data_IF_350971813175
#
_entry.id   IF_350971813175
#
_cell.length_a   1.000
_cell.length_b   1.000
_cell.length_c   1.000
_cell.angle_alpha   90.00
_cell.angle_beta   90.00
_cell.angle_gamma   90.00
#
_symmetry.space_group_name_H-M   'P 1'
#
loop_
_entity.id
_entity.type
_entity.pdbx_description
1 polymer ?
#
# COMPACT_ATOMS: atom_id res chain seq x y z
N UNK A 1 -12.83 11.09 14.18
CA UNK A 1 -11.88 10.61 15.11
C UNK A 1 -11.34 11.66 16.03
N UNK A 2 -10.60 11.10 17.68
CA UNK A 2 -10.29 12.40 18.65
C UNK A 2 -8.89 12.26 18.25
N UNK A 3 -8.12 13.36 17.96
CA UNK A 3 -6.48 13.61 18.01
C UNK A 3 -6.02 13.41 19.17
N UNK A 4 -4.82 13.04 19.32
CA UNK A 4 -4.13 12.66 20.46
C UNK A 4 -3.01 13.33 20.64
N UNK A 5 -2.97 14.38 21.66
CA UNK A 5 -1.41 15.03 21.01
C UNK A 5 0.08 14.09 21.64
N UNK A 6 1.09 14.40 20.97
CA UNK A 6 1.92 13.72 21.41
C UNK A 6 3.26 14.74 21.02
N UNK A 7 4.62 14.48 22.46
CA UNK A 7 5.53 15.19 21.87
C UNK A 7 6.72 14.02 21.08
N UNK A 8 6.93 14.74 20.52
CA UNK A 8 8.27 14.11 19.24
C UNK A 8 9.74 14.94 19.34
N UNK A 9 10.77 14.16 19.24
CA UNK A 9 12.24 14.72 19.03
C UNK A 9 12.65 14.50 17.69
N UNK A 10 13.12 15.54 17.14
CA UNK A 10 13.23 15.13 15.92
C UNK A 10 14.67 16.14 15.37
N UNK A 11 15.67 15.58 14.49
CA UNK A 11 16.91 16.24 14.32
C UNK A 11 16.50 17.35 13.54
N UNK A 12 17.58 18.44 13.31
CA UNK A 12 17.60 19.89 12.52
C UNK A 12 17.11 19.45 11.19
N UNK A 13 17.47 18.29 10.52
CA UNK A 13 18.09 17.99 9.56
C UNK A 13 16.42 17.39 9.25
N UNK A 14 15.66 16.89 9.82
CA UNK A 14 14.26 16.59 9.98
C UNK A 14 13.26 17.53 9.81
N UNK A 15 13.08 18.03 11.16
CA UNK A 15 12.46 19.60 10.65
C UNK A 15 12.84 20.27 9.59
N UNK A 16 14.01 20.93 9.39
CA UNK A 16 14.01 21.41 7.99
C UNK A 16 13.48 20.39 6.52
N UNK A 17 13.20 19.75 6.96
CA UNK A 17 12.85 18.75 5.47
C UNK A 17 11.10 18.86 6.14
N UNK A 18 10.56 18.84 7.43
CA UNK A 18 9.17 19.00 7.07
C UNK A 18 8.95 20.22 7.01
N UNK A 19 9.63 21.42 7.24
CA UNK A 19 9.00 22.93 7.04
C UNK A 19 9.51 22.74 5.45
N UNK A 20 10.22 22.62 5.09
CA UNK A 20 9.93 22.42 3.16
C UNK A 20 8.85 21.53 2.36
N UNK A 21 8.28 20.69 2.87
CA UNK A 21 7.23 20.50 2.49
C UNK A 21 5.82 21.44 2.76
N UNK A 22 5.84 22.32 3.77
CA UNK A 22 4.66 22.87 4.38
C UNK A 22 5.15 24.18 3.12
N UNK A 23 6.49 24.89 3.07
CA UNK A 23 6.39 26.08 2.19
C UNK A 23 5.92 25.91 0.67
N UNK A 24 5.95 23.99 0.24
CA UNK A 24 5.95 23.64 -0.86
C UNK A 24 4.20 23.72 -0.84
N UNK A 25 2.62 24.48 0.41
CA UNK A 25 2.08 23.96 0.62
C UNK A 25 1.24 22.90 0.33
N UNK A 26 1.58 21.94 0.76
CA UNK A 26 0.80 20.55 0.74
C UNK A 26 0.78 20.13 2.01
N UNK A 27 0.83 20.52 3.24
CA UNK A 27 0.35 20.99 4.37
C UNK A 27 0.48 22.47 5.26
N UNK A 28 -0.67 22.24 6.24
CA UNK A 28 -0.22 23.45 7.14
C UNK A 28 0.44 23.95 7.85
N UNK A 29 0.72 23.04 8.74
CA UNK A 29 1.40 22.57 9.47
C UNK A 29 2.48 20.50 9.77
N UNK A 30 3.51 21.11 10.88
CA UNK A 30 4.14 19.73 11.32
C UNK A 30 3.33 18.55 11.94
N UNK A 31 2.35 18.65 12.24
CA UNK A 31 1.44 17.75 13.05
C UNK A 31 0.40 16.87 11.52
N UNK A 32 0.20 17.46 10.60
CA UNK A 32 -0.34 16.97 9.45
C UNK A 32 0.48 16.37 8.75
N UNK A 33 1.80 17.21 8.36
CA UNK A 33 2.64 16.30 7.43
C UNK A 33 3.22 15.09 8.39
N UNK A 34 3.48 14.40 9.59
CA UNK A 34 3.58 13.38 10.46
C UNK A 34 2.42 12.46 10.17
N UNK A 35 1.08 13.14 10.22
CA UNK A 35 -0.22 12.25 10.18
C UNK A 35 -0.06 11.68 9.07
N UNK A 36 0.31 11.90 7.79
CA UNK A 36 0.35 11.50 6.29
C UNK A 36 1.48 10.74 6.22
N UNK A 37 2.65 11.07 6.91
CA UNK A 37 3.96 10.16 6.98
C UNK A 37 3.01 8.87 7.48
N UNK A 38 2.61 8.59 8.65
CA UNK A 38 2.17 7.76 9.72
C UNK A 38 0.76 6.54 8.52
N UNK A 39 0.52 7.83 8.09
CA UNK A 39 -1.03 7.32 7.26
C UNK A 39 -0.19 6.12 5.79
N UNK A 40 1.05 6.60 5.06
CA UNK A 40 1.56 6.43 3.81
C UNK A 40 2.56 5.19 4.43
N UNK A 41 2.82 5.01 5.61
CA UNK A 41 3.62 3.78 6.31
C UNK A 41 2.66 2.47 6.33
N UNK A 42 1.34 2.88 7.02
CA UNK A 42 0.15 2.06 7.43
C UNK A 42 0.07 1.48 6.00
N UNK A 43 -0.47 2.26 4.70
CA UNK A 43 -0.56 2.05 3.37
C UNK A 43 0.05 0.94 3.07
N UNK A 44 1.44 0.88 2.92
CA UNK A 44 2.73 0.27 2.78
C UNK A 44 2.91 -0.95 3.41
N UNK A 45 2.23 -0.97 4.72
CA UNK A 45 2.59 -2.17 5.36
C UNK A 45 1.65 -3.01 5.33
N UNK A 46 0.35 -2.70 4.78
CA UNK A 46 -0.63 -2.94 4.72
C UNK A 46 -0.52 -4.10 3.19
N UNK A 47 -0.63 -2.97 1.94
CA UNK A 47 0.58 -3.23 0.62
C UNK A 47 1.21 -4.48 0.73
N UNK A 48 2.26 -4.75 1.72
CA UNK A 48 3.03 -5.52 2.13
C UNK A 48 2.66 -6.50 2.37
N UNK A 49 1.37 -6.96 3.65
CA UNK A 49 1.09 -7.79 4.06
C UNK A 49 0.15 -8.38 2.89
N UNK A 50 -0.40 -7.49 2.54
CA UNK A 50 -1.60 -8.52 1.57
C UNK A 50 -0.69 -9.21 -0.05
N UNK A 51 0.64 -8.50 -0.04
CA UNK A 51 1.50 -9.59 -1.41
C UNK A 51 1.78 -10.47 -0.36
N UNK A 52 2.31 -10.56 0.74
CA UNK A 52 2.83 -11.80 0.97
C UNK A 52 2.09 -12.70 1.77
N UNK A 53 0.72 -12.24 1.84
CA UNK A 53 -0.55 -13.50 1.81
C UNK A 53 -0.73 -14.04 0.85
N UNK A 54 -1.16 -13.12 -0.66
CA UNK A 54 -0.91 -13.64 -1.54
C UNK A 54 0.10 -14.77 -2.80
N UNK A 55 1.41 -14.33 -1.94
CA UNK A 55 2.90 -15.27 -2.43
C UNK A 55 2.27 -16.43 -1.40
N UNK A 56 1.84 -16.62 -0.41
CA UNK A 56 1.72 -17.73 0.63
C UNK A 56 0.37 -18.74 0.24
N UNK A 57 -0.64 -18.19 -0.05
CA UNK A 57 -1.30 -18.56 -0.98
C UNK A 57 -0.89 -19.10 -2.10
N UNK A 58 -0.49 -18.87 -2.49
CA UNK A 58 0.14 -19.26 -4.17
C UNK A 58 0.91 -20.55 -4.19
N UNK A 59 1.95 -20.62 -3.15
CA UNK A 59 2.61 -21.31 -2.63
C UNK A 59 2.12 -22.85 -1.71
N UNK A 60 1.05 -22.95 -1.18
CA UNK A 60 0.29 -23.20 -0.22
C UNK A 60 -0.85 -24.17 -1.67
N UNK A 61 -0.84 -23.68 -2.62
CA UNK A 61 -2.16 -24.00 -3.79
C UNK A 61 -0.85 -24.77 -4.40
N UNK A 62 0.12 -25.15 -4.16
CA UNK A 62 1.19 -25.91 -4.98
C UNK A 62 1.53 -25.51 -6.70
N UNK A 63 2.24 -26.80 -7.22
CA UNK A 63 2.49 -26.27 -8.36
C UNK A 63 1.20 -26.77 -9.62
N UNK A 64 0.72 -26.14 -10.89
CA UNK A 64 0.23 -26.19 -11.65
C UNK A 64 0.58 -27.10 -12.60
N UNK A 65 0.20 -28.06 -12.76
CA UNK A 65 0.52 -28.95 -14.14
C UNK A 65 -0.42 -28.24 -15.31
N UNK A 66 -0.77 -27.33 -15.33
CA UNK A 66 -1.61 -26.46 -16.43
C UNK A 66 -0.66 -26.03 -17.72
N UNK A 67 -0.77 -26.00 -19.17
CA UNK A 67 0.17 -25.29 -19.93
C UNK A 67 -0.24 -23.42 -19.84
N UNK A 68 0.20 -23.03 -20.13
CA UNK A 68 -0.32 -21.51 -20.65
C UNK A 68 -1.57 -21.20 -21.41
N UNK A 69 -1.42 -22.30 -22.19
CA UNK A 69 -2.68 -22.28 -23.26
C UNK A 69 -3.45 -22.36 -22.79
N UNK A 70 -3.87 -23.29 -22.18
CA UNK A 70 -5.38 -24.09 -21.60
C UNK A 70 -5.49 -22.68 -20.06
N UNK A 71 -5.17 -22.14 -19.50
CA UNK A 71 -5.33 -21.46 -18.80
C UNK A 71 -6.27 -20.42 -19.66
N UNK A 72 -5.13 -19.58 -20.69
CA UNK A 72 -6.11 -18.76 -21.54
C UNK A 72 -7.25 -18.95 -22.05
N UNK A 73 -7.76 -20.14 -22.74
CA UNK A 73 -8.72 -20.64 -23.47
C UNK A 73 -9.93 -20.94 -22.01
N UNK A 74 -9.15 -21.30 -21.01
CA UNK A 74 -10.20 -21.23 -19.78
C UNK A 74 -10.81 -19.80 -19.31
N UNK A 75 -9.80 -18.42 -18.93
CA UNK A 75 -10.26 -17.75 -18.95
C UNK A 75 -11.15 -16.90 -20.00
N UNK A 76 -10.84 -16.82 -21.52
CA UNK A 76 -11.55 -16.59 -22.39
C UNK A 76 -13.32 -16.98 -22.43
N UNK A 77 -13.03 -18.30 -22.15
CA UNK A 77 -15.02 -18.91 -22.12
C UNK A 77 -15.48 -18.40 -20.26
N UNK A 78 -14.58 -18.07 -19.44
CA UNK A 78 -15.35 -17.80 -18.34
C UNK A 78 -15.77 -16.30 -18.59
N UNK A 79 -14.99 -15.17 -19.42
CA UNK A 79 -15.36 -13.74 -19.64
C UNK A 79 -16.48 -14.01 -20.49
N UNK A 80 -16.44 -15.01 -21.56
CA UNK A 80 -17.42 -14.81 -22.64
C UNK A 80 -18.97 -15.10 -21.59
N UNK A 81 -18.53 -16.09 -20.80
CA UNK A 81 -20.12 -16.56 -20.27
C UNK A 81 -20.69 -15.68 -18.86
N UNK A 82 -19.69 -14.67 -18.87
CA UNK A 82 -20.18 -13.76 -17.44
C UNK A 82 -20.97 -12.31 -18.56
N UNK A 83 -20.20 -12.50 -19.82
CA UNK A 83 -21.65 -11.20 -20.71
C UNK A 83 -22.62 -11.69 -20.98
N UNK A 84 -23.28 -13.05 -20.73
CA UNK A 84 -24.37 -13.57 -21.21
C UNK A 84 -25.51 -14.20 -20.49
#
# INVERSE_FOLDING_TARGET
MATIRKTITLSDTQDAWIKRQIARGAFTNDSEYIRDLVRRDQEGEAGLAGLKQAIAKGLESGVADTSLDAIWAEAEERASASDA
#
